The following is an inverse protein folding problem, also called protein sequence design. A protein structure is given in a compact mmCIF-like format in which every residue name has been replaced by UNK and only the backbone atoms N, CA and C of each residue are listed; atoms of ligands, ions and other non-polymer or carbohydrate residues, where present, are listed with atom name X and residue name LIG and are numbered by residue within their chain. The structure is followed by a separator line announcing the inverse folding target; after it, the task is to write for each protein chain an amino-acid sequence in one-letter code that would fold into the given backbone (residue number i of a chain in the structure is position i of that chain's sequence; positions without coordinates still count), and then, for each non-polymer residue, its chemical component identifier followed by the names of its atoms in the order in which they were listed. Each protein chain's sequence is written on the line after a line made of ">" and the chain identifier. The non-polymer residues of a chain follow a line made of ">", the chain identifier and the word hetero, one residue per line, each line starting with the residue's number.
data_IF_435389367955
#
_entry.id   IF_435389367955
#
_cell.length_a   1.000
_cell.length_b   1.000
_cell.length_c   1.000
_cell.angle_alpha   90.00
_cell.angle_beta   90.00
_cell.angle_gamma   90.00
#
_symmetry.space_group_name_H-M   'P 1'
#
loop_
_entity.id
_entity.type
_entity.pdbx_description
1 polymer ?
#
# COMPACT_ATOMS: atom_id res chain seq x y z
N UNK A 1 5.14 -30.31 13.52
CA UNK A 1 4.49 -29.51 12.81
C UNK A 1 5.19 -28.73 11.88
N UNK A 2 6.01 -28.86 10.47
CA UNK A 2 6.78 -28.53 9.85
C UNK A 2 6.04 -27.50 9.29
N UNK A 3 6.07 -26.10 9.08
CA UNK A 3 5.13 -25.34 9.05
C UNK A 3 4.62 -25.43 7.21
N UNK A 4 3.66 -25.84 6.61
CA UNK A 4 3.96 -25.76 4.99
C UNK A 4 4.14 -24.34 4.34
N UNK A 5 5.60 -23.96 4.64
CA UNK A 5 5.98 -22.70 3.64
C UNK A 5 4.84 -22.89 2.23
N UNK A 6 3.99 -22.15 2.53
CA UNK A 6 2.64 -22.11 1.43
C UNK A 6 3.79 -21.02 -0.14
N UNK A 7 4.07 -22.29 -1.07
CA UNK A 7 5.18 -21.69 -2.15
C UNK A 7 4.34 -20.45 -2.98
N UNK A 8 5.28 -19.56 -2.83
CA UNK A 8 4.68 -18.53 -3.54
C UNK A 8 5.51 -17.91 -4.11
N UNK A 9 4.75 -17.32 -5.07
CA UNK A 9 5.73 -15.89 -6.20
C UNK A 9 7.15 -15.23 -5.66
N UNK A 10 7.99 -15.00 -5.65
CA UNK A 10 8.76 -13.85 -5.35
C UNK A 10 9.34 -12.83 -6.09
N UNK A 11 9.07 -11.73 -5.78
CA UNK A 11 9.42 -10.58 -6.25
C UNK A 11 10.67 -10.23 -5.44
N UNK A 12 11.48 -10.56 -6.16
CA UNK A 12 13.70 -9.51 -5.87
C UNK A 12 13.08 -8.49 -6.23
N UNK A 13 13.90 -7.27 -5.40
CA UNK A 13 13.96 -6.66 -5.43
C UNK A 13 15.50 -5.71 -5.05
N UNK A 14 16.18 -5.26 -5.19
CA UNK A 14 17.55 -4.35 -5.17
C UNK A 14 17.96 -3.25 -5.51
N UNK A 15 18.51 -2.93 -4.76
CA UNK A 15 19.04 -1.28 -4.94
C UNK A 15 20.58 -1.43 -5.47
N UNK A 16 21.30 -1.04 -6.25
CA UNK A 16 22.53 -0.45 -6.86
C UNK A 16 22.72 0.76 -6.30
N UNK A 17 23.92 1.54 -6.71
CA UNK A 17 24.47 1.97 -5.99
C UNK A 17 24.39 3.71 -6.39
N UNK A 18 23.80 4.44 -5.62
CA UNK A 18 23.58 5.93 -6.19
C UNK A 18 24.72 6.44 -6.76
N UNK A 19 23.74 6.90 -7.83
CA UNK A 19 24.07 7.63 -9.10
C UNK A 19 23.80 9.65 -8.95
N UNK A 20 25.13 10.40 -8.92
CA UNK A 20 24.18 11.68 -8.78
C UNK A 20 24.10 12.31 -9.88
N UNK A 21 22.50 12.78 -10.36
CA UNK A 21 22.60 13.31 -11.85
C UNK A 21 22.44 14.63 -11.61
N UNK A 22 24.02 15.42 -12.59
CA UNK A 22 24.49 16.68 -12.26
C UNK A 22 24.41 17.01 -11.34
N UNK A 23 24.67 18.47 -11.65
CA UNK A 23 24.39 19.96 -10.78
C UNK A 23 23.63 21.07 -10.60
N UNK A 24 22.55 20.73 -10.37
CA UNK A 24 21.38 21.06 -10.85
C UNK A 24 20.75 21.02 -9.43
N UNK A 25 19.73 22.44 -9.03
CA UNK A 25 19.55 23.04 -7.45
C UNK A 25 17.90 22.46 -8.13
N UNK A 26 17.02 21.81 -7.36
CA UNK A 26 17.46 20.47 -6.50
C UNK A 26 18.26 19.38 -6.80
N UNK A 27 19.47 18.90 -6.51
CA UNK A 27 19.72 17.93 -6.75
C UNK A 27 19.16 16.17 -6.99
N UNK A 28 19.07 16.15 -8.05
CA UNK A 28 18.92 14.65 -8.71
C UNK A 28 19.55 13.52 -8.05
N UNK A 29 19.50 12.24 -7.45
CA UNK A 29 20.16 10.89 -7.73
C UNK A 29 18.75 10.25 -8.47
N UNK A 30 20.08 9.27 -9.52
CA UNK A 30 19.36 8.22 -9.97
C UNK A 30 20.15 6.99 -8.66
N UNK A 31 18.89 6.07 -8.35
CA UNK A 31 19.27 4.76 -8.08
C UNK A 31 18.85 3.41 -9.24
N UNK A 32 19.72 2.97 -9.87
CA UNK A 32 19.34 1.65 -10.46
C UNK A 32 18.65 0.75 -9.22
N UNK A 33 17.54 0.04 -9.46
CA UNK A 33 17.08 -0.94 -9.10
C UNK A 33 16.63 -2.51 -9.78
N UNK A 34 17.66 -3.40 -9.45
CA UNK A 34 17.21 -4.77 -10.19
C UNK A 34 16.30 -5.07 -9.87
N UNK A 35 15.69 -6.11 -10.60
CA UNK A 35 14.38 -6.82 -9.87
C UNK A 35 15.03 -8.28 -10.77
N UNK A 36 13.91 -9.02 -10.25
CA UNK A 36 13.36 -10.53 -10.91
C UNK A 36 12.18 -11.15 -10.60
N UNK A 37 11.55 -11.65 -10.84
CA UNK A 37 10.30 -12.26 -10.94
C UNK A 37 10.48 -13.41 -10.55
N UNK A 38 10.20 -14.90 -9.67
CA UNK A 38 10.22 -16.11 -9.67
C UNK A 38 8.78 -16.41 -9.46
N UNK A 39 7.97 -17.36 -10.50
CA UNK A 39 6.72 -17.84 -10.06
C UNK A 39 6.78 -18.97 -9.73
N UNK A 40 5.80 -19.40 -8.93
CA UNK A 40 5.34 -20.73 -8.39
C UNK A 40 4.40 -21.38 -9.40
N UNK A 41 4.76 -22.27 -9.95
CA UNK A 41 4.00 -22.97 -11.01
C UNK A 41 2.74 -23.34 -10.53
N UNK A 42 2.59 -23.80 -9.25
CA UNK A 42 1.34 -24.46 -8.57
C UNK A 42 0.41 -23.49 -8.57
N UNK A 43 0.87 -22.12 -8.52
CA UNK A 43 -0.41 -21.11 -8.39
C UNK A 43 -0.27 -20.65 -9.68
N UNK A 44 0.10 -20.49 -10.19
CA UNK A 44 -0.24 -19.78 -11.77
C UNK A 44 -1.63 -20.20 -12.15
N UNK A 45 -2.04 -21.38 -11.84
CA UNK A 45 -3.68 -21.46 -12.28
C UNK A 45 -4.12 -20.50 -11.77
N UNK A 46 -4.33 -19.52 -10.61
CA UNK A 46 -4.87 -18.88 -10.24
C UNK A 46 -4.69 -17.72 -10.37
N UNK A 47 -3.82 -17.25 -11.46
CA UNK A 47 -3.70 -15.89 -11.99
C UNK A 47 -4.91 -15.58 -12.98
N UNK A 48 -5.05 -16.47 -13.89
CA UNK A 48 -6.35 -16.57 -14.68
C UNK A 48 -7.50 -17.11 -14.19
N UNK A 49 -8.58 -15.57 -13.36
CA UNK A 49 -9.92 -16.08 -12.88
C UNK A 49 -10.80 -15.79 -14.21
N UNK A 50 -11.90 -16.04 -14.23
CA UNK A 50 -13.23 -15.90 -15.61
C UNK A 50 -12.97 -14.16 -15.50
N UNK A 51 -13.07 -13.25 -14.51
CA UNK A 51 -12.47 -11.85 -14.71
C UNK A 51 -11.70 -11.55 -15.00
N UNK A 52 -10.22 -11.73 -14.76
CA UNK A 52 -8.80 -11.56 -15.09
C UNK A 52 -8.88 -11.74 -16.40
N UNK A 53 -8.05 -10.81 -17.78
CA UNK A 53 -7.37 -10.67 -18.62
C UNK A 53 -5.47 -11.00 -18.15
N UNK A 54 -5.21 -12.29 -18.18
CA UNK A 54 -3.88 -12.44 -18.18
C UNK A 54 -3.31 -12.98 -19.22
N UNK A 55 -1.65 -12.42 -19.45
CA UNK A 55 -1.12 -12.14 -20.29
C UNK A 55 0.19 -12.95 -20.49
N UNK A 56 0.07 -14.70 -20.49
CA UNK A 56 1.09 -15.00 -19.54
C UNK A 56 2.58 -14.99 -20.23
N UNK A 57 2.35 -14.78 -22.06
CA UNK A 57 3.18 -14.21 -22.85
C UNK A 57 3.92 -12.84 -22.46
N UNK A 58 3.21 -11.95 -21.73
CA UNK A 58 3.69 -10.69 -21.28
C UNK A 58 4.27 -10.75 -20.17
N UNK A 59 4.13 -11.70 -19.20
CA UNK A 59 4.92 -11.77 -17.98
C UNK A 59 6.59 -11.38 -18.69
N UNK A 60 7.41 -10.59 -17.94
CA UNK A 60 8.60 -10.08 -17.68
C UNK A 60 9.43 -11.11 -16.85
N UNK A 61 9.80 -12.28 -17.16
CA UNK A 61 10.88 -13.28 -16.42
C UNK A 61 12.08 -12.49 -17.11
N UNK A 62 12.98 -13.33 -16.34
CA UNK A 62 14.12 -12.77 -16.10
C UNK A 62 14.78 -11.75 -14.99
N UNK A 63 16.24 -11.22 -15.34
CA UNK A 63 16.41 -9.81 -14.56
C UNK A 63 15.42 -8.96 -15.70
N UNK A 64 15.79 -7.36 -14.53
CA UNK A 64 14.63 -6.39 -15.44
C UNK A 64 15.86 -5.04 -14.34
N UNK A 65 15.82 -4.07 -15.20
CA UNK A 65 16.44 -2.86 -14.28
C UNK A 65 15.61 -1.41 -14.42
N UNK A 66 15.30 -0.64 -13.73
CA UNK A 66 14.66 0.20 -13.17
C UNK A 66 15.51 1.41 -12.55
N UNK A 67 15.39 2.73 -13.38
CA UNK A 67 16.13 3.47 -12.75
C UNK A 67 14.91 4.46 -11.99
N UNK A 68 15.18 4.80 -10.38
CA UNK A 68 14.49 5.88 -9.48
C UNK A 68 15.02 6.76 -9.61
N UNK A 69 14.68 8.26 -9.48
CA UNK A 69 15.03 9.16 -9.44
C UNK A 69 14.19 9.70 -8.01
N UNK A 70 15.63 9.95 -7.06
CA UNK A 70 15.06 10.58 -5.91
C UNK A 70 15.70 11.70 -5.51
N UNK A 71 15.69 12.51 -4.64
CA UNK A 71 16.10 13.46 -4.50
C UNK A 71 16.38 14.07 -2.99
N UNK A 72 17.41 14.58 -2.59
CA UNK A 72 17.81 14.96 -1.31
C UNK A 72 17.15 15.51 -0.48
N UNK A 73 15.92 16.15 -1.18
CA UNK A 73 14.79 16.76 -0.46
C UNK A 73 13.67 15.91 0.31
N UNK A 74 13.81 14.76 -0.11
CA UNK A 74 12.83 13.76 0.04
C UNK A 74 13.78 12.82 0.97
N UNK A 75 14.65 12.22 0.90
CA UNK A 75 15.68 10.94 1.45
C UNK A 75 17.02 11.18 1.75
N UNK A 76 17.67 11.01 2.69
CA UNK A 76 19.05 10.92 2.90
C UNK A 76 20.00 10.40 1.91
N UNK A 77 21.02 10.41 1.58
CA UNK A 77 21.76 9.61 0.29
C UNK A 77 22.25 7.85 0.78
N UNK A 78 22.20 8.02 2.08
CA UNK A 78 22.23 6.81 2.83
C UNK A 78 20.77 6.18 2.85
N UNK A 79 19.95 6.66 2.95
CA UNK A 79 18.68 5.91 3.36
C UNK A 79 17.93 6.00 1.33
N UNK A 80 18.96 6.54 0.60
CA UNK A 80 18.54 6.37 -1.10
C UNK A 80 18.23 5.28 -1.37
N UNK A 81 18.62 4.25 -1.43
CA UNK A 81 18.60 2.64 -1.83
C UNK A 81 17.14 2.03 -0.99
N UNK A 82 16.89 2.11 0.08
CA UNK A 82 15.79 1.59 0.81
C UNK A 82 14.37 2.39 0.11
N UNK A 83 14.68 3.75 -0.22
CA UNK A 83 13.42 4.21 -0.66
C UNK A 83 13.51 4.10 -2.28
N UNK A 84 14.35 4.00 -2.89
CA UNK A 84 14.30 3.01 -4.23
C UNK A 84 13.69 1.82 -4.43
N UNK A 85 13.92 1.07 -4.00
CA UNK A 85 13.17 -0.53 -3.41
C UNK A 85 12.00 -0.28 -2.97
N UNK A 86 11.76 0.16 -2.02
CA UNK A 86 9.83 0.44 -1.93
C UNK A 86 9.79 1.47 -3.22
N UNK A 87 9.90 2.12 -3.69
CA UNK A 87 9.22 2.92 -5.18
C UNK A 87 9.18 1.71 -6.52
N UNK A 88 10.18 1.01 -6.67
CA UNK A 88 10.67 0.12 -7.67
C UNK A 88 9.51 -1.32 -7.48
N UNK A 89 9.35 -1.37 -6.18
CA UNK A 89 8.46 -3.07 -5.86
C UNK A 89 6.78 -1.80 -6.19
N UNK A 90 6.69 -0.79 -5.87
CA UNK A 90 5.12 -0.77 -5.84
C UNK A 90 4.90 -0.31 -7.17
N UNK A 91 6.01 0.13 -7.86
CA UNK A 91 5.87 0.54 -9.52
C UNK A 91 5.62 -0.71 -10.39
N UNK A 92 6.45 -1.90 -10.02
CA UNK A 92 6.52 -3.10 -10.46
C UNK A 92 4.82 -4.34 -10.64
N UNK A 93 4.38 -3.59 -9.18
CA UNK A 93 3.26 -4.41 -9.11
C UNK A 93 1.59 -3.05 -9.95
N UNK A 94 1.93 -2.39 -9.97
CA UNK A 94 0.95 -1.28 -9.93
C UNK A 94 1.44 -0.55 -11.06
N UNK A 95 2.25 -0.90 -12.37
CA UNK A 95 2.29 -0.58 -13.42
C UNK A 95 0.45 0.08 -14.68
N UNK A 96 1.45 1.22 -15.15
CA UNK A 96 -0.46 1.12 -16.06
C UNK A 96 -0.18 0.17 -17.25
N UNK A 97 -0.80 -0.34 -18.37
CA UNK A 97 -0.70 -1.67 -19.46
C UNK A 97 -0.20 -2.72 -18.29
N UNK A 98 0.49 -3.78 -18.63
CA UNK A 98 1.32 -5.03 -18.50
C UNK A 98 1.87 -4.49 -17.05
N UNK A 99 2.29 -5.12 -15.77
CA UNK A 99 2.87 -5.19 -15.31
C UNK A 99 3.16 -6.50 -15.23
N UNK A 100 4.60 -6.50 -14.21
CA UNK A 100 5.48 -7.60 -14.07
C UNK A 100 5.22 -9.19 -14.02
N UNK A 101 3.84 -9.48 -13.94
CA UNK A 101 3.12 -10.57 -13.80
C UNK A 101 1.99 -10.85 -14.90
N UNK A 102 2.08 -9.83 -15.64
CA UNK A 102 1.28 -10.11 -17.41
C UNK A 102 0.05 -9.37 -17.47
N UNK A 103 -0.14 -9.41 -15.94
CA UNK A 103 -1.54 -8.41 -15.41
C UNK A 103 -2.02 -7.33 -15.88
N UNK A 104 -2.72 -6.81 -17.09
CA UNK A 104 -3.40 -5.61 -17.48
C UNK A 104 -4.38 -5.14 -16.28
N UNK A 105 -4.31 -4.30 -15.32
CA UNK A 105 -4.56 -3.41 -14.22
C UNK A 105 -6.21 -3.01 -14.45
N UNK A 106 -6.39 -2.92 -15.55
CA UNK A 106 -7.86 -2.91 -15.86
C UNK A 106 -8.77 -3.95 -15.73
N UNK A 107 -8.05 -5.45 -15.77
CA UNK A 107 -8.57 -6.47 -16.06
C UNK A 107 -8.43 -7.22 -14.59
N UNK A 108 -6.92 -7.25 -14.22
CA UNK A 108 -6.67 -8.20 -13.49
C UNK A 108 -5.59 -7.20 -12.34
N UNK A 109 -5.44 -7.79 -10.71
CA UNK A 109 -4.79 -7.50 -9.89
C UNK A 109 -4.20 -8.40 -9.45
N UNK A 110 -2.67 -8.14 -9.18
CA UNK A 110 -1.42 -9.15 -8.81
C UNK A 110 -1.63 -9.80 -7.63
N UNK A 111 -1.75 -10.79 -7.26
CA UNK A 111 -1.56 -11.62 -6.44
C UNK A 111 -0.82 -11.73 -4.55
N UNK A 112 -1.47 -10.36 -4.30
CA UNK A 112 -0.50 -10.27 -2.99
C UNK A 112 -0.46 -11.11 -2.15
N UNK A 113 -1.49 -11.85 -1.81
CA UNK A 113 -1.58 -13.01 -0.67
C UNK A 113 -0.10 -14.37 -1.05
N UNK A 114 -0.54 -14.70 -2.13
CA UNK A 114 0.89 -15.88 -3.26
C UNK A 114 1.98 -15.36 -2.88
N UNK A 115 2.06 -13.80 -3.07
CA UNK A 115 3.67 -13.36 -3.21
C UNK A 115 4.51 -13.05 -2.25
N UNK A 116 5.61 -13.18 -2.10
CA UNK A 116 6.74 -12.70 -1.02
C UNK A 116 7.36 -11.49 -2.08
N UNK A 117 7.64 -10.42 -1.30
CA UNK A 117 8.52 -8.96 -1.56
C UNK A 117 9.66 -8.86 -0.70
N UNK A 118 10.93 -9.81 -1.64
CA UNK A 118 11.83 -9.18 -1.17
C UNK A 118 13.17 -8.67 -1.54
N UNK A 119 13.10 -7.99 -0.42
CA UNK A 119 14.28 -6.53 -0.52
C UNK A 119 15.59 -6.74 0.13
N UNK A 120 16.60 -5.96 -0.98
CA UNK A 120 17.98 -6.16 -0.37
C UNK A 120 18.21 -5.50 1.15
N UNK A 121 17.68 -3.91 1.16
CA UNK A 121 17.84 -3.34 1.86
C UNK A 121 17.00 -3.51 3.51
N UNK A 122 17.83 -3.59 4.55
CA UNK A 122 16.98 -3.74 6.05
C UNK A 122 15.76 -2.72 6.08
N UNK A 123 16.22 -1.80 5.98
CA UNK A 123 15.68 -0.40 6.18
C UNK A 123 14.17 -0.46 5.24
N UNK A 124 14.05 -1.10 4.28
CA UNK A 124 13.28 -0.69 3.31
C UNK A 124 12.34 -1.97 3.58
N UNK A 125 12.20 -2.84 4.34
CA UNK A 125 11.65 -4.34 4.88
C UNK A 125 11.15 -3.70 6.24
N UNK A 126 11.74 -3.07 7.21
CA UNK A 126 10.98 -2.53 7.97
C UNK A 126 10.07 -1.08 7.50
N UNK A 127 9.97 -0.72 6.74
CA UNK A 127 9.39 0.46 6.37
C UNK A 127 8.08 0.02 4.99
N UNK A 128 8.22 -0.80 4.44
CA UNK A 128 6.88 -1.40 3.62
C UNK A 128 6.47 -2.21 4.69
N UNK A 129 6.90 -2.72 5.34
CA UNK A 129 5.82 -4.46 6.36
C UNK A 129 5.29 -3.32 7.74
N UNK A 130 5.88 -2.21 7.36
CA UNK A 130 5.48 -1.79 8.70
C UNK A 130 4.88 -2.47 10.49
N UNK A 131 6.07 -2.58 11.22
CA UNK A 131 5.92 -3.70 12.35
C UNK A 131 5.18 -2.27 13.60
N UNK A 132 4.30 -2.92 14.18
CA UNK A 132 3.97 -1.40 15.04
C UNK A 132 5.26 -1.34 16.38
N UNK A 133 5.87 -1.91 16.58
CA UNK A 133 6.97 -2.68 17.24
C UNK A 133 8.53 -1.86 16.80
N UNK A 134 8.24 -1.78 15.33
CA UNK A 134 9.65 -1.07 14.67
C UNK A 134 9.19 0.53 14.58
N UNK A 135 8.05 0.33 14.07
CA UNK A 135 7.52 1.77 13.75
C UNK A 135 7.53 2.63 15.04
N UNK A 136 7.43 2.40 16.39
CA UNK A 136 7.36 2.80 17.73
C UNK A 136 8.86 3.13 18.21
N UNK A 137 10.13 2.11 17.35
CA UNK A 137 11.53 2.54 17.41
C UNK A 137 12.22 3.16 16.21
N UNK A 138 11.52 3.32 15.28
CA UNK A 138 11.72 4.36 13.84
C UNK A 138 11.13 5.90 14.51
N UNK A 139 10.15 6.21 15.52
CA UNK A 139 9.84 7.14 15.69
C UNK A 139 10.49 7.50 16.45
N UNK A 140 11.63 6.56 17.91
CA UNK A 140 12.25 7.52 18.74
C UNK A 140 13.54 7.86 18.11
N UNK A 141 13.86 7.23 17.10
CA UNK A 141 15.14 7.98 16.30
C UNK A 141 15.07 9.10 15.53
N UNK A 142 16.46 9.69 15.03
CA UNK A 142 16.44 10.79 14.00
C UNK A 142 15.51 10.39 12.60
N UNK A 143 15.22 8.94 12.26
CA UNK A 143 14.63 8.34 10.97
C UNK A 143 13.05 8.72 10.89
N UNK A 144 12.72 9.35 11.92
CA UNK A 144 11.33 9.39 12.00
C UNK A 144 10.61 10.12 10.50
N UNK A 145 10.89 10.56 9.96
CA UNK A 145 10.80 11.28 8.75
C UNK A 145 10.11 10.45 7.53
N UNK A 146 11.27 9.22 7.64
CA UNK A 146 11.01 8.01 7.00
C UNK A 146 9.89 7.28 6.31
N UNK A 147 9.11 7.78 7.74
CA UNK A 147 7.89 6.77 8.07
C UNK A 147 6.61 7.51 6.69
N UNK A 148 6.62 8.72 6.71
CA UNK A 148 5.86 9.46 6.07
C UNK A 148 6.34 8.98 4.72
N UNK A 149 7.32 8.89 3.80
CA UNK A 149 7.90 8.90 2.58
C UNK A 149 7.55 7.47 2.22
N UNK A 150 7.21 6.50 3.20
CA UNK A 150 7.33 5.00 2.90
C UNK A 150 5.64 4.44 2.77
N UNK A 151 4.85 5.19 3.67
CA UNK A 151 3.71 5.14 3.71
C UNK A 151 2.89 4.65 2.69
N UNK A 152 3.06 5.40 1.58
CA UNK A 152 2.32 4.22 0.17
C UNK A 152 2.53 3.01 -0.07
N UNK A 153 3.80 3.03 -0.08
CA UNK A 153 4.28 1.54 -0.46
C UNK A 153 4.12 0.46 0.99
N UNK A 154 3.76 1.02 2.04
CA UNK A 154 3.48 0.33 3.07
C UNK A 154 1.82 -0.30 3.57
N UNK A 155 1.33 0.69 2.51
CA UNK A 155 -0.41 0.69 2.83
C UNK A 155 -0.34 -0.39 1.40
N UNK A 156 -0.25 -0.28 0.26
CA UNK A 156 -0.14 -1.23 -0.36
C UNK A 156 0.46 -2.54 -0.49
N UNK A 157 1.55 -2.67 0.20
CA UNK A 157 1.95 -4.52 -0.05
C UNK A 157 1.38 -4.78 1.74
N UNK A 158 0.63 -3.90 2.57
CA UNK A 158 -0.20 -4.52 3.92
C UNK A 158 -0.96 -5.99 3.84
N UNK A 159 0.02 -7.16 4.32
CA UNK A 159 -0.36 -8.30 4.54
C UNK A 159 0.33 -8.93 3.67
N UNK A 160 1.24 -8.73 2.81
CA UNK A 160 2.57 -9.27 1.82
C UNK A 160 3.05 -9.99 2.83
N UNK A 161 3.56 -11.08 2.48
CA UNK A 161 5.19 -11.41 3.04
C UNK A 161 6.07 -10.85 2.53
N UNK A 162 6.98 -10.06 3.73
CA UNK A 162 8.19 -9.35 3.17
C UNK A 162 9.12 -10.13 3.70
N UNK A 163 10.42 -10.13 3.00
CA UNK A 163 11.75 -11.31 3.18
C UNK A 163 12.92 -10.68 2.77
N UNK A 164 13.90 -11.10 3.05
CA UNK A 164 15.33 -10.57 2.78
C UNK A 164 15.20 -10.90 1.15
N UNK A 165 16.01 -10.40 0.06
CA UNK A 165 16.73 -10.67 -1.26
C UNK A 165 17.98 -11.79 -0.26
N UNK A 166 18.11 -12.50 -1.21
CA UNK A 166 19.45 -13.50 -1.24
C UNK A 166 21.11 -12.39 -1.13
N UNK A 167 21.66 -12.34 -0.66
CA UNK A 167 22.78 -11.73 -0.11
C UNK A 167 23.74 -11.94 -1.62
N UNK A 168 23.85 -13.21 -2.10
CA UNK A 168 24.56 -13.48 -3.04
C UNK A 168 24.13 -13.37 -4.98
N UNK A 169 22.57 -13.22 -4.68
CA UNK A 169 22.45 -11.80 -5.68
C UNK A 169 23.76 -12.17 -7.34
N UNK A 170 24.07 -12.57 -7.84
CA UNK A 170 24.67 -13.02 -8.89
C UNK A 170 23.91 -12.62 -10.06
N UNK A 171 23.07 -13.13 -10.55
CA UNK A 171 21.84 -12.59 -11.16
C UNK A 171 22.59 -10.85 -11.03
N UNK A 172 22.58 -10.12 -9.86
CA UNK A 172 22.38 -8.52 -10.22
C UNK A 172 23.57 -8.01 -10.80
N UNK A 173 24.91 -9.05 -10.85
CA UNK A 173 25.83 -8.59 -11.71
C UNK A 173 25.50 -9.37 -13.00
N UNK A 174 25.03 -9.53 -13.18
CA UNK A 174 24.34 -10.43 -14.70
C UNK A 174 23.43 -9.03 -15.27
N UNK A 175 22.92 -8.56 -14.52
CA UNK A 175 22.33 -7.74 -14.84
C UNK A 175 22.73 -6.06 -14.99
N UNK A 176 24.37 -5.75 -14.15
CA UNK A 176 25.11 -4.80 -14.35
C UNK A 176 25.94 -4.59 -15.63
N UNK A 177 26.09 -5.78 -16.00
CA UNK A 177 26.95 -5.87 -17.53
C UNK A 177 26.53 -5.92 -18.49
N UNK A 178 24.94 -6.08 -18.83
CA UNK A 178 24.16 -5.63 -19.78
C UNK A 178 22.63 -4.19 -19.52
N UNK A 179 23.56 -3.11 -20.05
CA UNK A 179 22.80 -1.84 -19.73
C UNK A 179 21.93 -1.81 -20.41
N UNK A 180 22.07 -2.11 -21.73
CA UNK A 180 21.42 -1.89 -23.08
C UNK A 180 19.87 -2.49 -23.25
N UNK A 181 20.41 -4.03 -22.19
CA UNK A 181 19.54 -5.17 -22.79
C UNK A 181 18.23 -5.33 -22.01
N UNK A 182 18.66 -4.78 -20.83
CA UNK A 182 17.39 -5.13 -19.55
C UNK A 182 16.75 -3.74 -18.56
N UNK A 183 16.60 -2.44 -19.79
CA UNK A 183 15.53 -1.90 -19.57
C UNK A 183 13.85 -2.00 -19.58
N UNK A 184 13.52 -2.68 -19.16
CA UNK A 184 12.17 -2.80 -19.25
C UNK A 184 11.26 -1.79 -18.65
N UNK A 185 11.61 -0.96 -18.27
CA UNK A 185 11.14 0.30 -17.48
C UNK A 185 11.34 1.49 -17.36
N UNK A 186 12.40 1.67 -17.79
CA UNK A 186 13.10 3.21 -18.35
C UNK A 186 13.26 3.84 -16.62
N UNK A 187 12.65 4.93 -16.32
CA UNK A 187 12.91 5.83 -15.37
C UNK A 187 12.19 6.09 -14.55
N UNK A 188 11.39 6.08 -13.72
CA UNK A 188 10.29 6.52 -12.63
C UNK A 188 11.11 7.66 -11.44
N UNK A 189 9.86 8.69 -11.10
CA UNK A 189 9.92 9.26 -9.84
C UNK A 189 9.39 8.60 -9.08
N UNK A 190 9.35 8.60 -7.08
CA UNK A 190 8.67 8.38 -6.33
C UNK A 190 7.50 8.88 -6.28
N UNK A 191 7.49 10.56 -6.69
CA UNK A 191 6.52 11.22 -6.90
C UNK A 191 5.26 11.03 -7.99
N UNK A 192 5.49 10.42 -9.12
CA UNK A 192 4.82 9.61 -10.07
C UNK A 192 4.15 8.68 -9.49
N UNK A 193 4.97 7.38 -8.80
CA UNK A 193 4.21 6.14 -7.72
C UNK A 193 3.26 6.60 -7.42
N UNK A 194 3.66 7.33 -6.30
CA UNK A 194 2.48 8.03 -5.27
C UNK A 194 0.84 8.44 -6.07
N UNK A 195 1.18 9.04 -6.95
CA UNK A 195 0.28 9.98 -7.48
C UNK A 195 -0.49 8.85 -8.26
N UNK A 196 -0.12 7.83 -8.96
CA UNK A 196 -0.87 6.74 -9.18
C UNK A 196 -1.61 5.95 -8.36
N UNK A 197 -1.39 6.00 -6.87
CA UNK A 197 -2.15 5.37 -5.78
C UNK A 197 -3.48 6.26 -5.48
N UNK A 198 -3.25 7.75 -5.72
CA UNK A 198 -4.59 8.69 -5.61
C UNK A 198 -5.61 7.51 -6.21
N UNK A 199 -6.97 8.18 -5.06
CA UNK A 199 -8.28 8.06 -5.86
C UNK A 199 -9.11 8.80 -6.03
N UNK A 200 -9.40 9.46 -7.23
CA UNK A 200 -10.37 10.53 -7.76
C UNK A 200 -11.77 9.74 -7.76
N UNK A 201 -12.38 10.79 -6.47
CA UNK A 201 -13.71 10.64 -6.15
C UNK A 201 -14.52 12.35 -6.48
N UNK A 202 -15.97 11.72 -6.06
CA UNK A 202 -16.44 13.29 -6.53
C UNK A 202 -16.43 14.00 -5.40
N UNK A 203 -15.77 13.75 -3.90
CA UNK A 203 -15.07 14.59 -2.86
C UNK A 203 -13.99 14.86 -3.38
N UNK A 204 -13.18 14.61 -3.97
CA UNK A 204 -11.67 15.39 -4.11
C UNK A 204 -10.90 14.12 -4.35
N UNK A 205 -10.00 14.41 -4.47
CA UNK A 205 -8.38 12.96 -4.57
C UNK A 205 -7.89 12.59 -3.14
N UNK A 206 -7.98 11.39 -3.12
CA UNK A 206 -7.57 10.51 -2.03
C UNK A 206 -6.86 9.80 -1.76
N UNK A 207 -6.24 9.48 -0.68
CA UNK A 207 -4.65 9.09 -0.81
C UNK A 207 -5.09 7.87 0.54
N UNK A 208 -5.04 6.79 0.19
CA UNK A 208 -5.00 5.66 0.71
C UNK A 208 -3.53 5.47 1.95
N UNK A 209 -3.28 5.75 3.51
CA UNK A 209 -2.22 5.47 4.14
C UNK A 209 -2.04 4.02 4.44
N UNK A 210 -0.94 4.03 5.32
CA UNK A 210 -0.85 2.31 6.26
C UNK A 210 -1.76 2.58 7.69
N UNK A 211 -1.98 3.67 7.72
CA UNK A 211 -2.56 3.98 8.84
C UNK A 211 -4.24 4.02 8.73
N UNK A 212 -4.62 4.35 7.44
CA UNK A 212 -5.92 4.12 6.31
C UNK A 212 -6.38 2.46 6.78
N UNK A 213 -5.09 1.83 6.30
CA UNK A 213 -5.08 0.28 6.48
C UNK A 213 -5.73 -0.13 7.95
N UNK A 214 -5.04 -0.03 8.98
CA UNK A 214 -4.72 -0.06 9.90
C UNK A 214 -6.22 -0.18 10.90
N UNK A 215 -6.86 0.96 10.44
CA UNK A 215 -8.16 1.44 10.88
C UNK A 215 -9.35 0.50 10.48
N UNK A 216 -9.23 0.67 9.17
CA UNK A 216 -10.39 -0.86 8.35
C UNK A 216 -10.01 -1.97 9.25
N UNK A 217 -8.83 -2.48 8.79
CA UNK A 217 -8.93 -4.25 10.00
C UNK A 217 -9.65 -3.68 11.62
N UNK A 218 -9.55 -2.44 12.32
CA UNK A 218 -9.69 -2.17 13.06
C UNK A 218 -10.80 -2.10 13.72
N UNK A 219 -12.08 -1.87 12.60
CA UNK A 219 -12.94 -1.82 12.55
C UNK A 219 -14.00 -3.07 13.19
N UNK A 220 -14.92 -2.98 13.91
CA UNK A 220 -16.24 -4.10 14.89
C UNK A 220 -16.30 -5.09 13.70
N UNK A 221 -16.93 -5.20 12.55
CA UNK A 221 -17.61 -5.76 11.91
C UNK A 221 -16.13 -6.72 11.23
N UNK A 222 -15.18 -6.21 10.75
CA UNK A 222 -14.44 -6.20 9.86
C UNK A 222 -13.38 -7.39 10.76
N UNK A 223 -12.96 -6.91 12.23
CA UNK A 223 -12.67 -7.88 13.48
C UNK A 223 -13.52 -9.28 13.64
N UNK A 224 -14.61 -8.76 13.55
CA UNK A 224 -15.79 -10.10 13.35
C UNK A 224 -15.34 -11.02 12.25
N UNK A 225 -15.29 -10.38 10.83
CA UNK A 225 -15.54 -11.45 10.23
C UNK A 225 -13.73 -12.40 10.21
N UNK A 226 -12.70 -11.26 10.54
CA UNK A 226 -11.49 -11.93 10.77
C UNK A 226 -11.53 -13.40 11.75
N UNK A 227 -11.86 -12.60 13.11
CA UNK A 227 -11.31 -13.72 14.32
C UNK A 227 -12.73 -14.80 14.55
N UNK A 228 -13.95 -14.40 14.02
CA UNK A 228 -15.56 -15.32 14.35
C UNK A 228 -15.52 -16.54 13.03
N UNK A 229 -15.41 -15.88 11.45
CA UNK A 229 -15.84 -16.32 10.27
C UNK A 229 -14.39 -16.33 9.46
N UNK A 230 -13.10 -16.10 10.08
CA UNK A 230 -11.83 -16.91 9.36
C UNK A 230 -12.18 -16.13 7.65
N UNK A 231 -12.65 -14.70 7.69
CA UNK A 231 -12.60 -14.00 6.68
C UNK A 231 -11.02 -13.94 6.23
N UNK A 232 -10.23 -13.77 5.31
CA UNK A 232 -9.02 -13.60 5.14
C UNK A 232 -8.96 -12.25 4.03
N UNK A 233 -8.69 -11.22 4.10
CA UNK A 233 -8.38 -10.06 3.72
C UNK A 233 -6.95 -10.14 2.58
N UNK A 234 -7.64 -10.58 1.23
CA UNK A 234 -5.77 -10.95 0.57
C UNK A 234 -5.56 -9.78 0.11
N UNK A 235 -6.14 -8.91 -0.01
CA UNK A 235 -5.68 -7.59 -0.76
C UNK A 235 -6.70 -6.15 0.03
N UNK A 236 -5.83 -6.27 0.87
CA UNK A 236 -6.20 -5.28 2.10
C UNK A 236 -6.19 -3.74 1.31
N UNK A 237 -5.05 -3.14 1.06
CA UNK A 237 -4.79 -2.15 0.19
C UNK A 237 -6.77 -1.23 -0.89
N UNK A 238 -6.86 -2.74 -1.70
CA UNK A 238 -7.71 -2.60 -2.61
C UNK A 238 -9.37 -2.64 -1.64
N UNK A 239 -9.62 -3.36 -0.76
CA UNK A 239 -11.01 -3.64 0.01
C UNK A 239 -11.18 -2.01 0.55
N UNK A 240 -9.82 -1.54 0.49
CA UNK A 240 -10.32 -0.41 1.49
C UNK A 240 -10.07 1.01 0.32
N UNK A 241 -9.50 0.19 -0.90
CA UNK A 241 -9.99 1.39 -2.19
C UNK A 241 -11.46 1.20 -2.61
N UNK A 242 -12.21 0.08 -2.44
CA UNK A 242 -13.64 0.05 -3.13
C UNK A 242 -14.26 0.54 -1.87
N UNK A 243 -13.79 0.69 -0.58
CA UNK A 243 -14.89 1.42 0.07
C UNK A 243 -14.87 2.93 0.06
N UNK A 244 -13.38 3.36 -0.42
CA UNK A 244 -13.47 4.69 -0.58
C UNK A 244 -13.86 5.25 -1.97
N UNK A 245 -14.10 4.75 -2.60
CA UNK A 245 -14.77 5.15 -3.96
C UNK A 245 -16.28 4.70 -3.38
N UNK A 246 -16.84 4.64 -2.38
CA UNK A 246 -18.39 4.18 -2.13
C UNK A 246 -18.55 5.76 -1.24
N UNK A 247 -17.83 6.14 -0.89
CA UNK A 247 -18.07 7.17 -0.18
C UNK A 247 -18.57 8.51 -0.63
N UNK A 248 -19.79 8.96 -0.09
CA UNK A 248 -20.53 9.68 -0.89
C UNK A 248 -20.94 11.07 -0.73
N UNK A 249 -20.17 11.75 0.15
CA UNK A 249 -20.43 12.89 1.33
C UNK A 249 -19.31 13.00 2.02
N UNK A 250 -19.24 14.60 2.01
CA UNK A 250 -18.33 15.20 2.91
C UNK A 250 -18.97 15.10 4.74
N UNK A 251 -17.69 15.30 5.22
CA UNK A 251 -18.43 15.72 6.75
C UNK A 251 -17.53 17.22 6.98
N UNK A 252 -18.09 18.49 6.76
CA UNK A 252 -17.45 19.57 7.26
C UNK A 252 -17.73 19.83 8.80
N UNK A 253 -16.66 20.33 9.48
CA UNK A 253 -16.27 20.30 10.50
C UNK A 253 -17.22 21.35 11.34
N UNK A 254 -18.22 22.22 10.69
CA UNK A 254 -19.03 23.45 11.48
C UNK A 254 -20.38 22.96 10.93
N UNK A 255 -20.93 21.79 10.93
CA UNK A 255 -22.06 20.74 10.53
C UNK A 255 -23.33 21.26 11.95
N UNK A 256 -23.93 21.69 11.31
CA UNK A 256 -25.02 22.09 12.57
C UNK A 256 -25.76 21.25 13.23
N UNK A 257 -25.55 19.75 12.53
CA UNK A 257 -26.07 18.83 13.07
C UNK A 257 -24.56 18.07 13.99
N UNK A 258 -23.57 17.97 13.68
CA UNK A 258 -22.80 17.66 15.00
C UNK A 258 -22.11 18.61 16.17
N UNK A 259 -22.88 19.84 15.73
CA UNK A 259 -22.80 21.05 17.14
C UNK A 259 -24.41 20.69 17.68
N UNK A 260 -25.76 20.38 17.22
CA UNK A 260 -26.61 20.41 17.87
C UNK A 260 -26.55 19.11 18.74
N UNK A 261 -25.82 18.06 17.99
CA UNK A 261 -25.54 16.41 18.82
C UNK A 261 -24.48 16.59 19.55
N UNK A 262 -23.44 17.04 19.97
CA UNK A 262 -22.98 17.41 20.96
C UNK A 262 -23.15 18.30 21.83
N UNK A 263 -24.36 19.39 21.37
CA UNK A 263 -24.63 19.81 22.31
C UNK A 263 -26.06 19.27 23.17
N UNK A 264 -26.88 18.15 22.52
CA UNK A 264 -27.91 17.72 23.01
C UNK A 264 -27.60 16.08 23.75
N UNK A 265 -26.54 15.27 23.89
CA UNK A 265 -26.15 14.02 23.69
C UNK A 265 -24.67 14.31 24.71
N UNK A 266 -23.97 14.94 24.67
CA UNK A 266 -22.69 15.26 25.25
C UNK A 266 -21.24 14.74 24.70
N UNK A 267 -20.70 13.44 25.23
CA UNK A 267 -19.85 12.67 24.37
C UNK A 267 -20.67 11.08 23.90
N UNK A 268 -21.76 11.13 24.29
CA UNK A 268 -22.53 10.03 23.23
C UNK A 268 -23.26 10.59 22.11
N UNK A 269 -23.09 12.15 21.52
CA UNK A 269 -23.69 12.26 20.30
C UNK A 269 -22.86 11.63 19.30
N UNK A 270 -22.93 10.36 19.19
CA UNK A 270 -22.05 9.82 18.03
C UNK A 270 -23.18 8.82 17.44
N UNK A 271 -24.63 8.20 18.39
CA UNK A 271 -25.47 7.57 17.95
C UNK A 271 -26.48 7.89 17.06
N UNK A 272 -26.28 9.10 16.01
CA UNK A 272 -27.69 9.62 15.46
C UNK A 272 -27.37 9.74 14.06
N UNK A 273 -28.07 9.71 13.31
CA UNK A 273 -27.90 9.69 11.38
C UNK A 273 -27.49 9.01 10.69
N UNK A 274 -28.08 8.41 9.95
CA UNK A 274 -29.27 8.23 9.25
C UNK A 274 -29.92 6.71 8.60
N UNK A 275 -30.87 6.96 7.72
CA UNK A 275 -31.98 5.47 7.26
C UNK A 275 -31.24 5.29 5.83
N UNK A 276 -30.16 5.24 5.48
CA UNK A 276 -29.79 4.84 3.96
C UNK A 276 -28.06 4.90 4.22
N UNK A 277 -27.49 3.48 3.72
CA UNK A 277 -26.04 3.47 4.49
C UNK A 277 -24.91 4.16 3.09
N UNK A 278 -24.03 5.49 3.71
CA UNK A 278 -22.91 5.14 3.89
C UNK A 278 -21.64 5.07 4.61
N UNK A 279 -20.24 4.30 4.21
CA UNK A 279 -19.46 4.49 5.11
C UNK A 279 -19.34 5.29 5.29
N UNK A 280 -19.04 6.10 6.21
CA UNK A 280 -17.86 6.98 6.78
C UNK A 280 -16.68 6.99 6.36
N UNK A 281 -15.69 7.66 5.86
CA UNK A 281 -14.65 8.00 5.68
C UNK A 281 -13.91 9.36 6.82
N UNK A 282 -14.01 9.21 7.71
CA UNK A 282 -13.69 10.59 8.15
C UNK A 282 -12.10 11.10 7.87
N UNK A 283 -12.77 12.05 6.89
CA UNK A 283 -11.39 12.50 6.11
C UNK A 283 -10.86 14.02 7.32
N UNK A 284 -9.64 13.58 7.41
CA UNK A 284 -8.95 14.22 8.07
C UNK A 284 -7.91 15.08 7.31
N UNK A 285 -8.48 16.98 7.25
CA UNK A 285 -7.32 17.37 6.16
C UNK A 285 -5.71 17.59 6.79
N UNK A 286 -4.99 17.45 6.39
CA UNK A 286 -3.32 17.66 6.73
C UNK A 286 -3.19 18.84 6.49
N UNK A 287 -3.71 19.33 5.37
CA UNK A 287 -3.05 20.76 5.46
C UNK A 287 -4.27 21.57 4.60
N UNK A 288 -4.47 22.96 4.53
CA UNK A 288 -4.96 24.08 3.34
C UNK A 288 -4.36 24.00 2.11
N UNK A 289 -4.80 22.69 1.41
CA UNK A 289 -4.56 23.39 0.04
C UNK A 289 -5.62 22.73 -0.96
N UNK A 290 -5.66 23.30 -1.61
CA UNK A 290 -7.57 23.42 -2.19
C UNK A 290 -8.04 21.73 -2.76
N UNK A 291 -7.65 20.71 -2.88
CA UNK A 291 -7.55 19.74 -3.32
C UNK A 291 -7.57 18.05 -3.75
N UNK A 292 -6.79 18.12 -2.73
CA UNK A 292 -5.60 16.84 -2.12
C UNK A 292 -6.28 16.55 -0.68
N UNK A 293 -6.89 15.17 -0.05
CA UNK A 293 -7.15 14.91 1.42
C UNK A 293 -6.64 13.73 1.39
N UNK A 294 -5.64 13.32 2.63
CA UNK A 294 -5.37 12.41 3.42
C UNK A 294 -6.57 11.69 3.78
N UNK A 295 -6.73 9.99 3.52
CA UNK A 295 -7.48 9.23 4.50
C UNK A 295 -7.41 9.19 6.07
N UNK A 296 -7.59 9.59 6.92
CA UNK A 296 -7.69 9.11 8.19
C UNK A 296 -9.00 9.32 9.06
N UNK A 297 -9.38 7.99 8.88
CA UNK A 297 -10.61 7.55 9.38
C UNK A 297 -11.69 6.33 8.67
N UNK A 298 -12.13 5.46 9.13
CA UNK A 298 -13.25 4.50 8.94
C UNK A 298 -14.06 4.23 9.90
N UNK A 299 -15.51 5.06 9.44
CA UNK A 299 -16.75 4.92 10.08
C UNK A 299 -17.92 4.28 9.53
N UNK A 300 -17.76 3.18 9.78
CA UNK A 300 -19.13 2.22 8.92
C UNK A 300 -20.57 2.19 9.83
N UNK A 301 -21.32 2.73 9.19
CA UNK A 301 -22.65 2.42 10.18
C UNK A 301 -23.31 1.23 9.57
N UNK A 302 -23.40 0.68 10.71
CA UNK A 302 -24.28 -0.57 10.39
C UNK A 302 -25.58 -0.61 11.06
N UNK A 303 -26.40 -1.71 10.08
CA UNK A 303 -28.03 -1.75 11.03
C UNK A 303 -28.20 -2.12 11.91
N UNK A 304 -28.89 -1.62 12.56
CA UNK A 304 -29.17 -1.92 14.29
C UNK A 304 -29.22 -3.49 14.59
N UNK A 305 -29.23 -4.54 13.81
CA UNK A 305 -29.11 -6.05 13.74
C UNK A 305 -28.05 -6.39 13.79
N UNK A 306 -27.25 -5.51 13.09
CA UNK A 306 -25.84 -5.93 12.75
C UNK A 306 -24.85 -5.29 13.90
N UNK A 307 -25.59 -4.05 14.33
CA UNK A 307 -24.77 -3.15 15.31
C UNK A 307 -25.00 -4.26 16.76
N UNK A 308 -26.14 -4.22 17.23
CA UNK A 308 -26.94 -5.14 18.22
C UNK A 308 -25.94 -6.63 18.30
N UNK A 309 -25.77 -6.91 16.84
CA UNK A 309 -25.19 -8.91 16.73
C UNK A 309 -23.65 -7.75 17.31
N UNK A 310 -22.90 -6.80 16.75
CA UNK A 310 -21.31 -7.07 17.16
C UNK A 310 -21.13 -6.53 18.50
N UNK A 311 -22.29 -5.69 19.28
CA UNK A 311 -22.18 -5.43 20.67
C UNK A 311 -22.64 -6.67 21.31
N UNK A 312 -23.30 -7.59 21.41
CA UNK A 312 -23.74 -8.72 21.97
C UNK A 312 -22.56 -10.19 21.83
N UNK A 313 -21.42 -9.93 20.92
CA UNK A 313 -20.65 -10.58 20.85
C UNK A 313 -19.20 -10.10 21.28
N UNK A 314 -19.12 -8.55 21.53
CA UNK A 314 -18.22 -7.87 22.35
C UNK A 314 -17.19 -7.09 21.12
N UNK A 315 -17.32 -7.25 19.81
CA UNK A 315 -16.55 -6.39 19.06
C UNK A 315 -16.81 -5.46 18.94
N UNK A 316 -18.11 -4.70 19.49
CA UNK A 316 -18.58 -3.26 19.57
C UNK A 316 -18.72 -3.12 21.28
N UNK A 317 -18.29 -1.70 21.72
CA UNK A 317 -18.83 -1.29 23.36
C UNK A 317 -20.65 -0.75 22.96
N UNK A 318 -21.24 -1.05 23.92
CA UNK A 318 -22.35 -0.25 24.17
C UNK A 318 -22.41 1.23 23.99
N UNK A 319 -23.12 1.88 23.08
CA UNK A 319 -23.01 3.43 22.68
C UNK A 319 -24.00 3.88 23.98
#
# INVERSE_FOLDING_TARGET
>A
MEQNQAQKHIVEVVAGDVIREGDRRPTVYVVPVYWRVELCEETLSYLGSKRNKHYPEEIKTGVGRLDVLVSRKVVSEEDMPAYAEAVAAVYLYHQAGVNVFGMDRESGRPPKIATQLALSQPLARSLVAKDPYETKALQRDGKSYLLAHFDFAAAYFYGVSIGSSDPDSGWVKEGQRDEDGLSAFGRVSGNYVRRRLNIDTDLGRLKITYRTVEEFFAMPLVKELIEVKGQVYARPYESVHEQVLKATKHVESDNPHLVKLRNKFGKKAKSLLSENPPTFVDLIPTAARPTTFIVLGFRPLYAEETATRLIKKGFALFG
#
